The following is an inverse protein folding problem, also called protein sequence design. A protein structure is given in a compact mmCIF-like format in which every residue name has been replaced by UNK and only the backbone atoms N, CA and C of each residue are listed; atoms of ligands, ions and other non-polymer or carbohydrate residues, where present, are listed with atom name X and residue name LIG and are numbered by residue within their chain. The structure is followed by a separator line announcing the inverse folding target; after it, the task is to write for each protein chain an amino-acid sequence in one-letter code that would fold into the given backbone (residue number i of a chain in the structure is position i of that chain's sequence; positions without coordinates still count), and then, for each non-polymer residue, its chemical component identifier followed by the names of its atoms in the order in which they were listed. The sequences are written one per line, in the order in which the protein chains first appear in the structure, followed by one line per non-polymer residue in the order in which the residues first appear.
data_IF_132601241120
#
_entry.id   IF_132601241120
#
_cell.length_a   1.000
_cell.length_b   1.000
_cell.length_c   1.000
_cell.angle_alpha   90.00
_cell.angle_beta   90.00
_cell.angle_gamma   90.00
#
_symmetry.space_group_name_H-M   'P 1'
#
loop_
_entity.id
_entity.type
_entity.pdbx_description
1 polymer ?
#
# COMPACT_ATOMS: atom_id res chain seq x y z
N UNK A 1 -6.03 -5.88 -30.10
CA UNK A 1 -6.39 -5.50 -28.54
C UNK A 1 -5.88 -5.47 -27.69
N UNK A 2 -6.28 -4.37 -26.73
CA UNK A 2 -5.69 -4.47 -25.74
C UNK A 2 -5.82 -4.60 -24.16
N UNK A 3 -4.45 -4.92 -23.16
CA UNK A 3 -5.31 -5.30 -22.01
C UNK A 3 -5.85 -3.66 -21.28
N UNK A 4 -7.60 -4.59 -20.34
CA UNK A 4 -8.28 -3.91 -20.12
C UNK A 4 -7.50 -3.42 -18.86
N UNK A 5 -7.17 -4.15 -17.65
CA UNK A 5 -7.01 -3.90 -16.34
C UNK A 5 -5.72 -4.77 -16.28
N UNK A 6 -4.44 -4.11 -15.52
CA UNK A 6 -3.32 -4.53 -14.73
C UNK A 6 -3.47 -4.92 -13.42
N UNK A 7 -2.95 -6.32 -12.83
CA UNK A 7 -2.35 -6.33 -11.16
C UNK A 7 -1.13 -5.95 -11.75
N UNK A 8 0.05 -5.29 -10.11
CA UNK A 8 0.89 -5.08 -10.35
C UNK A 8 1.45 -4.97 -8.63
N UNK A 9 3.06 -5.67 -8.87
CA UNK A 9 3.39 -5.49 -7.39
C UNK A 9 3.91 -4.38 -6.98
N UNK A 10 3.86 -3.59 -5.93
CA UNK A 10 4.29 -2.24 -5.69
C UNK A 10 4.98 -2.44 -4.15
N UNK A 11 6.50 -2.47 -4.36
CA UNK A 11 6.80 -2.68 -3.03
C UNK A 11 7.42 -1.41 -2.45
N UNK A 12 7.82 -1.42 -0.74
CA UNK A 12 8.06 -0.61 0.00
C UNK A 12 9.06 0.54 -0.97
N UNK A 13 10.32 -0.09 -1.48
CA UNK A 13 11.05 0.57 -1.94
C UNK A 13 10.71 1.44 -3.19
N UNK A 14 9.68 0.84 -3.95
CA UNK A 14 9.36 1.53 -5.22
C UNK A 14 8.28 2.95 -4.93
N UNK A 15 7.81 2.70 -3.44
CA UNK A 15 6.50 3.88 -2.73
C UNK A 15 8.00 4.91 -2.20
N UNK A 16 8.97 4.68 -1.31
CA UNK A 16 9.75 5.11 -0.94
C UNK A 16 10.45 5.93 -1.75
N UNK A 17 10.86 5.56 -2.85
CA UNK A 17 11.85 6.30 -4.01
C UNK A 17 11.09 7.05 -5.32
N UNK A 18 9.71 7.07 -5.34
CA UNK A 18 8.56 7.20 -6.07
C UNK A 18 8.81 6.92 -7.29
N UNK A 19 9.10 5.62 -7.74
CA UNK A 19 8.82 4.75 -8.69
C UNK A 19 7.28 4.68 -9.59
N UNK A 20 6.76 4.84 -8.60
CA UNK A 20 5.49 4.87 -8.73
C UNK A 20 4.40 5.84 -9.31
N UNK A 21 5.11 7.03 -8.68
CA UNK A 21 4.55 8.30 -9.01
C UNK A 21 3.46 9.12 -10.06
N UNK A 22 4.05 8.50 -11.19
CA UNK A 22 3.05 8.35 -12.37
C UNK A 22 2.04 7.39 -13.06
N UNK A 23 1.62 6.44 -11.81
CA UNK A 23 0.36 5.83 -11.95
C UNK A 23 -0.73 5.97 -10.92
N UNK A 24 -1.25 5.66 -11.82
CA UNK A 24 -3.27 6.03 -11.18
C UNK A 24 -3.48 4.82 -10.96
N UNK A 25 -3.50 4.49 -9.62
CA UNK A 25 -4.14 3.48 -8.73
C UNK A 25 -5.47 3.27 -8.67
N UNK A 26 -6.83 2.21 -9.36
CA UNK A 26 -8.05 2.38 -8.82
C UNK A 26 -8.17 1.62 -7.66
N UNK A 27 -7.92 0.32 -7.10
CA UNK A 27 -7.33 0.04 -6.05
C UNK A 27 -6.10 -0.43 -5.57
N UNK A 28 -6.44 -0.72 -4.28
CA UNK A 28 -4.74 -0.80 -3.65
C UNK A 28 -5.41 -2.00 -2.40
N UNK A 29 -4.17 -3.01 -2.69
CA UNK A 29 -4.29 -4.35 -1.51
C UNK A 29 -2.83 -4.47 -0.60
N UNK A 30 -3.47 -4.32 0.39
CA UNK A 30 -2.42 -4.89 1.53
C UNK A 30 -2.01 -6.17 1.74
N UNK A 31 -1.62 -7.12 2.15
CA UNK A 31 -1.88 -8.56 2.38
C UNK A 31 -1.26 -8.72 3.64
N UNK A 32 -0.03 -8.61 4.24
CA UNK A 32 0.41 -8.23 5.62
C UNK A 32 1.92 -7.67 5.67
N UNK A 33 2.14 -7.15 7.05
CA UNK A 33 3.56 -6.80 7.38
C UNK A 33 4.74 -7.69 8.41
N UNK A 34 5.23 -8.21 7.96
CA UNK A 34 6.65 -8.94 8.84
C UNK A 34 7.96 -8.54 8.35
N UNK A 35 8.65 -9.01 9.54
CA UNK A 35 10.15 -8.53 9.83
C UNK A 35 10.91 -8.67 8.05
N UNK A 36 11.18 -7.50 7.28
CA UNK A 36 11.88 -7.76 5.93
C UNK A 36 12.46 -6.16 5.88
N UNK A 37 13.25 -6.13 4.93
CA UNK A 37 14.29 -4.61 4.64
C UNK A 37 14.43 -3.60 5.27
N UNK A 38 14.68 -4.08 6.93
CA UNK A 38 15.34 -3.41 7.72
C UNK A 38 16.45 -2.87 7.73
N UNK A 39 17.17 -3.27 6.81
CA UNK A 39 18.78 -2.87 6.48
C UNK A 39 18.41 -1.32 5.32
N UNK A 40 17.41 -1.31 5.11
CA UNK A 40 16.85 -0.33 3.93
C UNK A 40 16.28 0.90 5.19
N UNK A 41 15.01 0.32 5.48
CA UNK A 41 13.80 0.81 6.57
C UNK A 41 14.35 1.61 7.88
N UNK A 42 15.13 0.49 8.46
CA UNK A 42 15.97 0.73 10.03
C UNK A 42 15.21 0.31 11.00
N UNK A 43 13.56 0.34 10.94
CA UNK A 43 12.43 -0.21 11.69
C UNK A 43 11.63 -0.58 11.10
N UNK A 44 10.63 -1.30 11.47
CA UNK A 44 9.31 -1.72 11.30
C UNK A 44 8.08 -0.68 10.96
N UNK A 45 8.83 0.63 12.00
CA UNK A 45 7.55 1.75 11.79
C UNK A 45 7.54 2.39 10.45
N UNK A 46 9.03 2.78 10.23
CA UNK A 46 9.34 3.31 8.58
C UNK A 46 8.71 2.40 7.54
N UNK A 47 9.12 1.22 7.51
CA UNK A 47 8.79 -0.20 6.13
C UNK A 47 7.39 -0.03 6.12
N UNK A 48 6.21 0.22 7.27
CA UNK A 48 5.27 0.01 7.46
C UNK A 48 4.61 1.50 6.82
N UNK A 49 5.14 2.28 7.53
CA UNK A 49 4.91 3.86 6.59
C UNK A 49 5.10 4.04 5.37
N UNK A 50 6.26 3.33 4.86
CA UNK A 50 6.84 3.24 3.19
C UNK A 50 5.23 2.69 2.21
N UNK A 51 5.11 1.09 3.08
CA UNK A 51 3.84 0.52 2.25
C UNK A 51 2.44 1.86 2.11
N UNK A 52 2.30 2.22 3.41
CA UNK A 52 0.94 2.96 4.04
C UNK A 52 1.31 4.12 2.94
N UNK A 53 1.89 4.76 1.85
CA UNK A 53 2.09 5.61 1.32
C UNK A 53 0.89 4.93 0.16
N UNK A 54 0.85 3.53 -0.24
CA UNK A 54 0.15 3.43 -1.62
C UNK A 54 -1.26 3.98 -1.47
N UNK A 55 -1.60 3.79 -0.27
CA UNK A 55 -3.29 4.12 0.41
C UNK A 55 -3.89 5.44 0.68
N UNK A 56 -2.52 6.69 0.28
CA UNK A 56 -2.46 7.73 0.73
C UNK A 56 -2.82 8.64 -1.14
N UNK A 57 -3.03 7.69 -1.92
CA UNK A 57 -2.58 8.14 -3.18
C UNK A 57 -4.11 8.37 -3.89
N UNK A 58 -3.80 9.62 -4.59
CA UNK A 58 -5.04 10.25 -4.94
C UNK A 58 -6.12 9.46 -5.83
N UNK A 59 -7.27 9.31 -6.29
CA UNK A 59 -8.08 8.43 -7.20
C UNK A 59 -8.22 6.79 -6.77
N UNK A 60 -7.90 6.81 -5.74
CA UNK A 60 -8.05 5.09 -5.58
C UNK A 60 -9.81 5.06 -5.24
N UNK A 61 -9.89 4.06 -5.31
CA UNK A 61 -11.66 3.89 -5.33
C UNK A 61 -12.12 2.82 -4.61
N UNK A 62 -11.02 2.10 -3.96
CA UNK A 62 -11.36 0.98 -3.10
C UNK A 62 -9.62 0.77 -2.45
N UNK A 63 -9.64 0.50 -0.95
CA UNK A 63 -8.26 -0.07 -0.58
C UNK A 63 -8.92 -1.38 0.30
N UNK A 64 -8.38 -2.51 -0.04
CA UNK A 64 -7.94 -3.68 0.14
C UNK A 64 -7.52 -4.17 1.70
N UNK A 65 -7.46 -4.17 2.66
CA UNK A 65 -6.74 -4.48 3.60
C UNK A 65 -7.17 -5.73 4.40
N UNK A 66 -6.06 -6.63 4.45
CA UNK A 66 -6.19 -7.74 5.61
C UNK A 66 -5.84 -7.29 6.85
N UNK A 67 -7.70 -7.65 7.21
CA UNK A 67 -7.53 -7.45 8.62
C UNK A 67 -6.93 -8.26 9.92
N UNK A 68 -6.47 -9.55 9.27
CA UNK A 68 -5.74 -10.39 10.34
C UNK A 68 -3.86 -10.23 10.92
N UNK A 69 -3.61 -9.01 10.00
CA UNK A 69 -2.45 -8.64 10.23
C UNK A 69 -2.99 -7.24 11.26
N UNK A 70 -1.60 -7.24 12.02
CA UNK A 70 -1.99 -6.01 13.15
C UNK A 70 -1.93 -4.62 12.77
N UNK A 71 -0.26 -4.50 11.75
CA UNK A 71 -0.41 -3.02 10.65
C UNK A 71 -1.58 -3.07 9.94
N UNK A 72 -2.01 -4.24 9.59
CA UNK A 72 -3.34 -4.06 8.33
C UNK A 72 -4.56 -3.56 9.01
N UNK A 73 -4.97 -3.56 10.38
CA UNK A 73 -5.83 -3.41 11.49
C UNK A 73 -5.34 -1.22 11.67
N UNK A 74 -4.12 -1.24 11.90
CA UNK A 74 -3.95 0.25 12.17
C UNK A 74 -3.80 1.03 10.72
N UNK A 75 -3.12 0.17 9.73
CA UNK A 75 -3.70 0.73 8.30
C UNK A 75 -5.41 1.12 8.17
N UNK A 76 -5.87 0.39 8.40
CA UNK A 76 -7.58 0.12 7.84
C UNK A 76 -8.47 1.45 8.67
N UNK A 77 -7.95 1.47 10.10
CA UNK A 77 -8.25 2.77 10.74
C UNK A 77 -7.80 4.16 10.05
N UNK A 78 -6.66 4.27 9.47
CA UNK A 78 -6.45 5.68 9.06
C UNK A 78 -6.96 5.89 7.67
N UNK A 79 -7.73 4.86 6.98
CA UNK A 79 -8.62 4.84 5.71
C UNK A 79 -9.73 5.87 6.05
N UNK A 80 -9.79 6.89 4.87
CA UNK A 80 -11.69 7.38 5.17
C UNK A 80 -12.47 5.90 4.41
N UNK A 81 -13.74 6.35 5.21
CA UNK A 81 -15.02 5.50 5.22
C UNK A 81 -15.41 5.20 3.81
N UNK A 82 -15.40 6.23 2.68
CA UNK A 82 -15.00 5.91 1.18
C UNK A 82 -14.27 4.65 0.85
N UNK A 83 -13.10 4.70 1.41
CA UNK A 83 -12.40 3.80 0.71
C UNK A 83 -12.09 2.40 1.45
N UNK A 84 -12.72 2.01 2.93
CA UNK A 84 -12.99 1.31 3.43
C UNK A 84 -13.65 0.05 2.77
N UNK A 85 -13.27 -1.20 1.95
CA UNK A 85 -13.98 -2.34 1.18
C UNK A 85 -13.40 -3.56 1.88
#
# INVERSE_FOLDING_TARGET
EGARVVAMEVSSHALDQGRVDGVRFDVAVFSNLTQDHLDYHGDMQAYGAAKARLFQRSGLRAAVVNLDDPFGRELFATLSDSLRR
#
